data_IF_132924278315
#
_entry.id   IF_132924278315
#
_cell.length_a   1.000
_cell.length_b   1.000
_cell.length_c   1.000
_cell.angle_alpha   90.00
_cell.angle_beta   90.00
_cell.angle_gamma   90.00
#
_symmetry.space_group_name_H-M   'P 1'
#
loop_
_entity.id
_entity.type
_entity.pdbx_description
1 polymer ?
#
# COMPACT_ATOMS: atom_id res chain seq x y z
N UNK A 1 -20.83 2.42 8.21
CA UNK A 1 -21.54 2.94 7.32
C UNK A 1 -20.30 4.12 6.24
N UNK A 2 -19.63 4.54 6.78
CA UNK A 2 -18.76 5.81 5.74
C UNK A 2 -17.94 5.02 4.73
N UNK A 3 -17.12 4.28 4.76
CA UNK A 3 -15.83 3.96 4.10
C UNK A 3 -16.79 3.70 2.02
N UNK A 4 -17.54 3.00 2.03
CA UNK A 4 -18.40 2.36 0.77
C UNK A 4 -18.60 3.83 0.10
N UNK A 5 -18.82 4.77 0.79
CA UNK A 5 -19.37 5.98 0.21
C UNK A 5 -18.36 7.00 -0.42
N UNK A 6 -17.03 7.41 0.14
CA UNK A 6 -16.04 7.67 0.14
C UNK A 6 -15.65 7.09 -1.11
N UNK A 7 -14.97 5.55 -0.91
CA UNK A 7 -14.92 4.65 -2.13
C UNK A 7 -15.62 4.80 -3.38
N UNK A 8 -17.01 4.87 -3.31
CA UNK A 8 -17.70 5.16 -4.53
C UNK A 8 -17.95 6.17 -5.06
N UNK A 9 -17.56 7.40 -4.57
CA UNK A 9 -17.22 8.74 -4.77
C UNK A 9 -16.09 9.04 -5.86
N UNK A 10 -14.72 8.20 -5.60
CA UNK A 10 -13.76 8.18 -5.77
C UNK A 10 -13.26 7.70 -7.07
N UNK A 11 -14.06 5.74 -6.70
CA UNK A 11 -14.73 4.96 -8.15
C UNK A 11 -15.66 5.94 -9.26
N UNK A 12 -16.23 6.81 -8.87
CA UNK A 12 -16.88 7.82 -9.87
C UNK A 12 -16.31 8.38 -10.46
N UNK A 13 -15.06 9.28 -9.82
CA UNK A 13 -14.28 9.86 -10.53
C UNK A 13 -13.40 9.38 -11.39
N UNK A 14 -13.03 8.18 -11.63
CA UNK A 14 -11.84 7.26 -12.50
C UNK A 14 -12.90 7.09 -13.95
N UNK A 15 -13.47 7.15 -14.07
CA UNK A 15 -14.48 7.29 -15.13
C UNK A 15 -14.64 8.52 -15.89
N UNK A 16 -14.52 9.99 -15.42
CA UNK A 16 -14.45 11.24 -15.60
C UNK A 16 -13.06 11.71 -15.71
N UNK A 17 -12.13 10.42 -15.42
CA UNK A 17 -10.51 10.60 -16.28
C UNK A 17 -10.07 9.91 -17.45
N UNK A 18 -11.33 8.86 -17.43
CA UNK A 18 -11.35 8.21 -19.18
C UNK A 18 -12.01 9.20 -20.23
N UNK A 19 -12.87 10.07 -19.47
CA UNK A 19 -13.16 10.75 -20.56
C UNK A 19 -12.54 12.11 -20.96
N UNK A 20 -11.51 12.63 -19.74
CA UNK A 20 -10.46 13.35 -20.42
C UNK A 20 -9.52 13.27 -21.07
N UNK A 21 -9.23 11.30 -21.01
CA UNK A 21 -8.28 10.93 -22.32
C UNK A 21 -9.12 11.15 -23.21
N UNK A 22 -9.95 10.83 -23.51
CA UNK A 22 -10.80 10.98 -24.74
C UNK A 22 -10.76 12.13 -25.33
N UNK A 23 -10.87 13.56 -24.51
CA UNK A 23 -10.69 15.12 -24.55
C UNK A 23 -9.46 14.92 -25.42
N UNK A 24 -8.80 14.34 -24.70
CA UNK A 24 -7.53 14.45 -25.40
C UNK A 24 -6.60 13.84 -26.56
N UNK A 25 -7.07 12.89 -26.78
CA UNK A 25 -7.30 12.11 -28.25
C UNK A 25 -8.10 12.97 -28.95
N UNK A 26 -9.37 13.53 -28.52
CA UNK A 26 -9.68 14.94 -29.89
C UNK A 26 -8.40 15.89 -30.12
N UNK A 27 -7.38 16.44 -29.24
CA UNK A 27 -6.95 17.44 -29.57
C UNK A 27 -5.55 17.02 -30.24
N UNK A 28 -5.63 16.28 -31.33
CA UNK A 28 -4.67 16.15 -31.99
C UNK A 28 -3.38 16.29 -31.85
N UNK A 29 -3.31 15.42 -30.78
CA UNK A 29 -1.39 14.76 -30.83
C UNK A 29 -1.27 13.63 -31.67
N UNK A 30 -0.04 13.70 -32.63
CA UNK A 30 0.27 13.27 -33.78
C UNK A 30 0.40 11.89 -33.16
N UNK A 31 0.19 10.95 -32.94
CA UNK A 31 0.26 9.67 -32.74
C UNK A 31 1.63 8.77 -33.60
N UNK A 32 2.53 8.40 -32.59
CA UNK A 32 3.94 7.72 -33.19
C UNK A 32 3.44 6.99 -33.80
N UNK A 33 4.02 7.25 -34.93
CA UNK A 33 3.82 6.30 -36.74
C UNK A 33 4.39 4.55 -36.13
N UNK A 34 3.38 3.72 -36.71
CA UNK A 34 4.12 2.53 -36.82
C UNK A 34 4.98 2.49 -37.71
N UNK A 35 6.00 1.66 -37.22
CA UNK A 35 7.06 0.95 -38.06
C UNK A 35 6.61 -0.36 -38.87
N UNK A 36 7.15 -0.53 -40.00
CA UNK A 36 6.37 -1.61 -40.69
C UNK A 36 6.97 -2.99 -39.97
N UNK A 37 5.72 -3.76 -40.37
CA UNK A 37 5.22 -5.20 -39.97
C UNK A 37 6.69 -6.18 -40.93
N UNK A 38 7.65 -6.69 -39.89
CA UNK A 38 8.53 -7.97 -40.31
C UNK A 38 7.63 -9.15 -40.24
N UNK A 39 6.25 -9.61 -40.61
CA UNK A 39 5.68 -10.68 -40.37
C UNK A 39 6.85 -11.89 -41.64
N UNK A 40 7.42 -12.67 -40.57
CA UNK A 40 8.41 -13.87 -41.26
C UNK A 40 9.36 -14.32 -40.30
N UNK A 41 9.66 -14.24 -39.71
CA UNK A 41 10.40 -14.86 -38.57
C UNK A 41 10.90 -15.49 -37.52
N UNK A 42 9.28 -15.09 -36.96
CA UNK A 42 8.95 -15.68 -35.82
C UNK A 42 8.34 -17.10 -35.32
N UNK A 43 8.38 -18.44 -35.80
CA UNK A 43 8.22 -19.50 -35.91
C UNK A 43 8.97 -20.69 -35.24
N UNK A 44 9.94 -20.54 -35.49
CA UNK A 44 11.46 -21.42 -35.49
C UNK A 44 11.79 -21.20 -33.83
N UNK A 45 12.51 -19.93 -33.70
CA UNK A 45 12.71 -19.37 -31.89
C UNK A 45 11.51 -19.70 -31.25
N UNK A 46 10.37 -19.26 -31.28
CA UNK A 46 9.94 -19.69 -30.34
C UNK A 46 9.38 -20.79 -29.74
N UNK A 47 9.35 -21.74 -30.55
CA UNK A 47 9.32 -22.97 -30.88
C UNK A 47 10.61 -24.02 -29.81
N UNK A 48 11.52 -23.34 -30.40
CA UNK A 48 12.47 -23.59 -29.68
C UNK A 48 13.20 -23.50 -27.89
N UNK A 49 12.19 -22.38 -27.78
CA UNK A 49 12.72 -21.56 -26.52
C UNK A 49 11.52 -21.91 -25.57
N UNK A 50 10.07 -22.70 -26.09
CA UNK A 50 9.41 -23.22 -25.57
C UNK A 50 9.46 -25.15 -24.74
N UNK A 51 10.36 -25.45 -25.84
CA UNK A 51 11.08 -26.44 -25.56
C UNK A 51 12.03 -26.74 -24.77
N UNK A 52 12.73 -25.48 -24.57
CA UNK A 52 14.10 -25.38 -23.78
C UNK A 52 13.01 -25.17 -22.42
N UNK A 53 12.35 -24.61 -22.47
CA UNK A 53 11.24 -23.97 -20.78
C UNK A 53 10.40 -25.10 -20.62
N UNK A 54 10.46 -26.53 -21.45
CA UNK A 54 9.72 -27.32 -21.00
C UNK A 54 10.31 -28.42 -20.82
N UNK A 55 11.57 -28.52 -21.14
CA UNK A 55 12.98 -29.88 -20.67
C UNK A 55 13.33 -28.68 -19.45
N UNK A 56 13.29 -27.80 -19.13
CA UNK A 56 13.97 -26.85 -17.95
C UNK A 56 12.97 -27.37 -16.95
N UNK A 57 11.62 -27.12 -16.91
CA UNK A 57 10.49 -27.41 -16.45
C UNK A 57 10.31 -29.32 -15.69
N UNK A 58 10.81 -30.08 -17.22
CA UNK A 58 10.59 -31.43 -16.55
C UNK A 58 11.96 -31.61 -15.64
N UNK A 59 13.20 -31.73 -15.89
CA UNK A 59 14.22 -31.14 -15.12
C UNK A 59 14.61 -30.76 -13.81
N UNK A 60 13.67 -30.09 -13.34
CA UNK A 60 13.79 -29.40 -12.28
C UNK A 60 12.86 -30.29 -11.15
N UNK A 61 14.54 -30.01 -10.03
CA UNK A 61 14.25 -31.65 -8.73
C UNK A 61 13.13 -30.82 -8.48
N UNK A 62 12.89 -29.33 -7.94
CA UNK A 62 11.83 -29.00 -7.07
C UNK A 62 10.28 -29.47 -7.85
N UNK A 63 10.20 -29.54 -9.19
CA UNK A 63 8.78 -29.50 -9.74
C UNK A 63 8.68 -31.58 -9.65
N UNK A 64 9.50 -32.12 -9.32
CA UNK A 64 9.33 -33.02 -8.65
C UNK A 64 8.82 -33.77 -7.75
N UNK A 65 9.53 -32.73 -6.37
CA UNK A 65 9.00 -32.56 -5.25
C UNK A 65 7.24 -32.37 -4.94
N UNK A 66 6.66 -31.67 -5.80
CA UNK A 66 5.71 -31.00 -6.18
C UNK A 66 4.59 -32.22 -6.58
N UNK A 67 4.80 -33.23 -7.64
CA UNK A 67 4.40 -34.44 -7.87
C UNK A 67 4.91 -35.52 -6.69
N UNK A 68 5.47 -35.56 -5.73
CA UNK A 68 5.39 -36.53 -4.53
C UNK A 68 4.25 -36.06 -3.31
N UNK A 69 3.65 -34.85 -3.74
CA UNK A 69 2.47 -34.61 -2.76
C UNK A 69 1.10 -35.35 -3.44
N UNK A 70 1.09 -36.86 -3.23
CA UNK A 70 0.14 -37.14 -3.49
C UNK A 70 -1.11 -37.42 -2.52
N UNK A 71 -2.24 -38.23 -2.03
CA UNK A 71 -3.59 -37.90 -1.31
C UNK A 71 -2.87 -39.12 -0.46
N UNK A 72 -1.97 -40.15 -0.26
CA UNK A 72 -1.52 -40.75 0.37
C UNK A 72 -0.33 -40.50 1.43
N UNK A 73 0.13 -39.46 1.66
CA UNK A 73 1.06 -38.82 2.95
C UNK A 73 0.01 -38.13 4.12
N UNK A 74 -0.61 -38.57 4.07
CA UNK A 74 -1.37 -37.71 5.15
C UNK A 74 -0.54 -38.88 6.41
N UNK A 75 0.10 -38.26 7.34
CA UNK A 75 1.03 -38.87 8.21
C UNK A 75 -0.52 -38.91 9.45
N UNK A 76 -0.37 -40.09 10.08
CA UNK A 76 -1.50 -39.95 11.28
C UNK A 76 -1.31 -38.89 11.77
N UNK A 77 -2.64 -38.10 11.36
CA UNK A 77 -2.73 -37.54 13.02
C UNK A 77 -3.37 -37.65 14.17
N UNK A 78 -2.52 -37.88 15.10
CA UNK A 78 -2.77 -38.09 16.28
C UNK A 78 -3.99 -37.61 16.98
N UNK A 79 -4.69 -38.02 16.91
CA UNK A 79 -6.17 -38.33 17.26
C UNK A 79 -6.07 -37.39 18.94
N UNK A 80 -5.12 -36.48 19.33
CA UNK A 80 -4.76 -35.82 20.58
C UNK A 80 -4.66 -34.63 20.79
N UNK A 81 -4.08 -33.78 19.79
CA UNK A 81 -3.86 -32.28 19.24
C UNK A 81 -4.96 -31.57 18.77
N UNK A 82 -5.89 -31.22 19.78
CA UNK A 82 -6.81 -29.43 19.22
C UNK A 82 -7.04 -29.32 18.01
N UNK A 83 -8.64 -29.18 17.78
CA UNK A 83 -9.19 -28.47 17.02
C UNK A 83 -8.39 -27.40 16.61
N UNK A 84 -8.19 -26.53 15.62
CA UNK A 84 -7.76 -25.16 15.21
C UNK A 84 -8.85 -24.57 15.29
N UNK A 85 -8.99 -23.72 16.52
CA UNK A 85 -10.18 -23.10 17.12
C UNK A 85 -10.47 -22.53 15.93
N UNK A 86 -11.56 -22.53 15.22
CA UNK A 86 -12.12 -21.71 14.54
C UNK A 86 -13.00 -20.22 15.35
N UNK A 87 -12.44 -20.25 16.31
CA UNK A 87 -12.81 -18.87 16.93
C UNK A 87 -12.82 -17.41 16.19
N UNK A 88 -13.28 -16.37 16.53
CA UNK A 88 -13.03 -15.33 15.69
C UNK A 88 -11.81 -14.69 16.11
N UNK A 89 -10.96 -14.17 15.47
CA UNK A 89 -9.82 -13.59 15.58
C UNK A 89 -10.14 -12.42 16.97
N UNK A 90 -10.21 -12.90 18.20
CA UNK A 90 -10.47 -12.32 18.98
C UNK A 90 -9.22 -12.59 20.43
N UNK A 91 -8.31 -13.10 20.01
CA UNK A 91 -6.96 -13.59 20.60
C UNK A 91 -6.15 -12.11 20.80
N UNK A 92 -6.47 -11.31 21.82
CA UNK A 92 -5.69 -10.07 22.34
C UNK A 92 -3.94 -10.59 22.46
N UNK A 93 -3.37 -11.31 21.16
CA UNK A 93 -1.91 -11.38 20.78
C UNK A 93 -1.39 -10.10 20.74
N UNK A 94 -0.23 -9.73 21.47
CA UNK A 94 0.33 -8.38 21.40
C UNK A 94 0.82 -8.36 20.01
N UNK A 95 1.14 -7.40 19.44
CA UNK A 95 1.41 -7.02 18.16
C UNK A 95 3.18 -7.60 18.43
N UNK A 96 3.28 -8.21 17.20
CA UNK A 96 4.82 -9.14 17.37
C UNK A 96 6.00 -7.97 17.47
N UNK A 97 7.42 -8.01 17.78
CA UNK A 97 8.36 -7.21 18.63
C UNK A 97 8.90 -6.79 17.24
N UNK A 98 9.24 -7.82 16.50
CA UNK A 98 9.83 -6.70 15.36
C UNK A 98 8.35 -5.59 14.31
N UNK A 99 7.55 -6.15 14.74
CA UNK A 99 6.85 -5.31 13.75
C UNK A 99 6.38 -4.14 14.96
N UNK A 100 6.34 -3.93 16.10
CA UNK A 100 6.72 -2.57 17.49
C UNK A 100 7.76 -1.85 16.80
N UNK A 101 8.82 -2.81 16.68
CA UNK A 101 10.33 -1.98 16.39
C UNK A 101 10.32 -1.65 15.38
N UNK A 102 10.42 -1.82 13.94
CA UNK A 102 9.72 -1.89 12.73
C UNK A 102 8.72 -0.19 12.57
N UNK A 103 8.00 -0.39 13.55
CA UNK A 103 6.88 0.76 13.26
C UNK A 103 7.51 2.33 13.93
N UNK A 104 7.98 1.83 15.00
CA UNK A 104 8.90 2.83 16.18
C UNK A 104 9.66 3.37 15.25
N UNK A 105 10.67 2.93 14.82
CA UNK A 105 12.04 3.31 13.76
C UNK A 105 11.46 3.89 12.57
N UNK A 106 10.40 3.64 12.25
CA UNK A 106 9.61 4.55 10.79
C UNK A 106 8.89 5.66 11.12
N UNK A 107 8.52 6.41 12.83
CA UNK A 107 8.89 7.44 13.12
C UNK A 107 9.95 8.14 13.18
N UNK A 108 11.11 7.80 13.60
CA UNK A 108 12.00 8.17 13.54
C UNK A 108 12.78 9.52 12.26
N UNK A 109 12.83 9.00 11.21
CA UNK A 109 13.03 9.82 9.94
C UNK A 109 11.88 11.43 10.10
N UNK A 110 10.59 10.73 10.25
CA UNK A 110 9.55 11.99 10.67
C UNK A 110 9.47 12.97 11.07
N UNK A 111 10.09 12.90 12.49
CA UNK A 111 10.19 13.45 13.71
C UNK A 111 11.98 14.38 13.21
N UNK A 112 12.76 13.63 12.85
CA UNK A 112 13.84 14.03 12.71
C UNK A 112 13.79 15.18 11.24
N UNK A 113 13.35 15.24 10.33
CA UNK A 113 13.30 16.03 9.28
C UNK A 113 12.17 16.75 9.51
N UNK A 114 11.34 16.91 10.87
CA UNK A 114 10.65 18.40 10.88
C UNK A 114 11.55 19.53 11.16
N UNK A 115 11.28 20.64 10.70
CA UNK A 115 12.38 21.94 9.91
C UNK A 115 12.70 22.68 11.58
N UNK A 116 11.14 22.67 12.57
CA UNK A 116 11.95 23.26 14.32
C UNK A 116 12.09 22.05 14.74
N UNK A 117 12.12 20.61 14.80
CA UNK A 117 12.86 19.48 15.28
C UNK A 117 14.43 19.42 14.92
N UNK A 118 14.89 19.55 13.55
CA UNK A 118 15.92 19.71 13.06
C UNK A 118 16.62 21.19 12.95
N UNK A 119 15.97 21.81 13.53
CA UNK A 119 16.88 23.12 13.64
C UNK A 119 17.03 23.27 15.08
N UNK A 120 16.12 22.86 16.16
CA UNK A 120 16.65 23.31 17.42
C UNK A 120 17.95 22.17 18.36
N UNK A 121 17.58 20.90 17.57
CA UNK A 121 18.28 19.94 17.90
C UNK A 121 19.86 19.69 16.67
N UNK A 122 19.90 21.29 16.08
CA UNK A 122 21.36 21.24 15.13
C UNK A 122 21.77 20.32 14.27
N UNK A 123 20.57 19.55 13.78
CA UNK A 123 20.66 18.31 12.88
C UNK A 123 21.09 18.85 11.42
N UNK A 124 20.59 19.53 11.17
CA UNK A 124 21.00 20.72 10.07
C UNK A 124 20.98 21.93 10.05
N UNK A 125 22.01 22.78 9.29
CA UNK A 125 21.89 23.85 9.41
C UNK A 125 20.46 24.93 8.48
N UNK A 126 20.33 25.76 9.09
CA UNK A 126 19.07 26.63 8.37
C UNK A 126 19.16 26.59 7.20
N UNK A 127 20.08 26.35 6.20
CA UNK A 127 19.80 26.82 4.74
C UNK A 127 19.27 24.88 3.93
N UNK A 128 19.09 24.34 5.03
CA UNK A 128 18.41 22.47 4.66
C UNK A 128 17.07 22.86 5.10
N UNK A 129 16.38 23.81 6.07
CA UNK A 129 15.61 23.16 5.81
C UNK A 129 14.30 23.22 5.16
N UNK A 130 14.47 23.87 3.95
CA UNK A 130 13.07 23.34 2.74
C UNK A 130 13.61 22.44 2.54
N UNK A 131 14.73 21.78 2.49
CA UNK A 131 14.79 20.31 1.94
C UNK A 131 14.58 19.30 2.72
N UNK A 132 14.65 19.48 4.47
CA UNK A 132 14.07 18.78 4.86
C UNK A 132 12.60 19.01 5.19
N UNK A 133 12.03 19.78 4.88
CA UNK A 133 10.79 19.67 4.43
C UNK A 133 10.01 18.96 3.59
N UNK A 134 10.56 18.93 2.67
CA UNK A 134 10.44 18.35 1.44
C UNK A 134 10.47 16.80 1.76
N UNK A 135 11.89 16.35 1.86
CA UNK A 135 11.83 15.08 2.03
C UNK A 135 11.13 14.53 3.55
N UNK A 136 10.70 15.32 4.64
CA UNK A 136 9.49 14.90 5.40
C UNK A 136 7.85 14.71 4.41
N UNK A 137 7.57 15.15 3.70
CA UNK A 137 6.67 15.31 2.44
C UNK A 137 6.72 13.95 1.85
N UNK A 138 7.96 13.89 1.37
CA UNK A 138 8.21 11.98 0.50
C UNK A 138 7.92 11.16 1.28
N UNK A 139 8.25 11.66 2.07
CA UNK A 139 8.87 10.21 3.38
C UNK A 139 6.85 10.03 3.62
N UNK A 140 6.42 10.79 4.03
CA UNK A 140 4.93 11.25 4.54
C UNK A 140 4.17 10.10 3.23
N UNK A 141 4.37 10.75 2.26
CA UNK A 141 3.65 9.75 0.83
C UNK A 141 3.87 8.02 0.53
N UNK A 142 5.39 8.27 0.91
CA UNK A 142 5.59 6.57 0.80
C UNK A 142 4.91 5.86 2.24
N UNK A 143 4.73 6.86 3.05
CA UNK A 143 4.49 5.64 4.86
C UNK A 143 2.91 5.66 3.87
N UNK A 144 2.02 6.33 3.50
CA UNK A 144 0.36 6.57 3.11
C UNK A 144 0.12 5.47 2.14
N UNK A 145 1.37 5.39 0.73
CA UNK A 145 1.48 4.58 -0.38
C UNK A 145 1.60 2.87 0.60
N UNK A 146 2.43 2.96 1.51
CA UNK A 146 2.38 1.23 1.68
C UNK A 146 1.40 1.44 2.46
N UNK A 147 0.94 2.12 3.22
CA UNK A 147 -0.53 1.72 4.23
C UNK A 147 -1.56 1.34 3.33
N UNK A 148 -1.70 1.86 2.16
CA UNK A 148 -2.42 1.63 1.18
C UNK A 148 -2.30 0.16 0.31
N UNK A 149 -1.38 -0.33 0.28
CA UNK A 149 -0.61 -1.33 -0.06
C UNK A 149 -0.81 -2.63 0.45
N UNK A 150 -1.15 -2.61 2.06
CA UNK A 150 -1.10 -3.51 3.05
C UNK A 150 -3.19 -4.24 2.27
N UNK A 151 -3.40 -3.12 2.10
CA UNK A 151 -4.89 -3.38 1.76
C UNK A 151 -5.15 -4.02 0.55
N UNK A 152 -4.42 -4.35 -0.29
CA UNK A 152 -4.46 -4.83 -1.79
C UNK A 152 -3.48 -6.71 -0.93
N UNK A 153 -2.30 -6.59 0.06
CA UNK A 153 -2.26 -7.69 0.78
C UNK A 153 -2.96 -8.40 1.17
N UNK A 154 -3.88 -7.68 1.93
CA UNK A 154 -5.67 -8.44 2.65
C UNK A 154 -6.05 -8.59 2.00
N UNK A 155 -6.57 -8.01 0.59
CA UNK A 155 -7.60 -8.38 -0.45
C UNK A 155 -6.98 -9.71 -1.14
N UNK A 156 -5.59 -9.80 -1.46
CA UNK A 156 -5.03 -11.30 -1.76
C UNK A 156 -5.27 -12.33 -0.47
N UNK A 157 -5.02 -12.76 0.61
CA UNK A 157 -5.48 -13.62 1.40
C UNK A 157 -6.88 -13.97 2.20
N UNK A 158 -7.76 -12.64 1.85
CA UNK A 158 -9.10 -13.32 2.63
C UNK A 158 -10.14 -13.26 1.53
N UNK A 159 -9.84 -14.23 0.87
CA UNK A 159 -10.84 -14.85 -0.23
C UNK A 159 -12.45 -15.52 0.13
N UNK A 160 -13.96 -14.48 0.08
CA UNK A 160 -15.13 -15.17 0.66
C UNK A 160 -15.96 -15.44 -0.44
N UNK A 161 -16.98 -15.56 0.31
CA UNK A 161 -17.97 -16.20 -0.87
C UNK A 161 -18.46 -14.51 -1.65
N UNK A 162 -19.83 -14.70 -2.15
CA UNK A 162 -20.07 -13.62 -2.88
C UNK A 162 -20.15 -12.06 -2.25
N UNK A 163 -20.50 -12.51 -0.71
CA UNK A 163 -20.32 -11.04 -0.34
C UNK A 163 -19.15 -10.59 0.27
N UNK A 164 -18.15 -11.51 0.38
CA UNK A 164 -16.35 -11.49 0.24
C UNK A 164 -15.66 -10.10 -0.93
N UNK A 165 -16.29 -11.34 -2.20
CA UNK A 165 -15.78 -10.54 -3.44
C UNK A 165 -15.99 -8.60 -3.60
N UNK A 166 -17.42 -8.37 -2.99
CA UNK A 166 -17.60 -7.23 -2.71
C UNK A 166 -16.69 -6.15 -2.09
N UNK A 167 -16.43 -6.90 -0.73
CA UNK A 167 -15.46 -6.10 -0.17
C UNK A 167 -14.23 -6.27 -0.48
N UNK A 168 -13.82 -7.45 -1.58
CA UNK A 168 -12.30 -7.56 -1.46
C UNK A 168 -12.00 -6.53 -3.15
N UNK A 169 -13.54 -6.83 -3.98
CA UNK A 169 -13.24 -4.87 -4.64
C UNK A 169 -12.94 -3.77 -4.28
N UNK A 170 -13.89 -3.57 -2.80
CA UNK A 170 -13.31 -2.42 -1.90
C UNK A 170 -12.18 -2.17 -1.60
N UNK A 171 -11.30 -3.12 -0.82
CA UNK A 171 -9.95 -3.19 -0.11
C UNK A 171 -8.92 -2.77 -1.71
N UNK A 172 -8.86 -3.69 -2.90
CA UNK A 172 -8.42 -2.61 -4.06
C UNK A 172 -8.29 -1.37 -4.09
N UNK A 173 -9.54 -0.83 -4.57
CA UNK A 173 -9.66 0.24 -5.04
C UNK A 173 -9.24 1.21 -3.70
N UNK A 174 -9.26 1.28 -2.63
CA UNK A 174 -8.88 1.86 -1.24
C UNK A 174 -7.29 1.55 -1.24
N UNK A 175 -6.97 0.88 -1.69
CA UNK A 175 -5.48 0.02 -1.84
C UNK A 175 -4.42 1.05 -2.67
N UNK A 176 -4.83 1.79 -3.27
CA UNK A 176 -4.58 2.32 -4.44
C UNK A 176 -4.74 4.12 -4.01
N UNK A 177 -6.27 4.31 -3.43
CA UNK A 177 -6.67 5.38 -2.98
C UNK A 177 -5.49 6.42 -2.39
N UNK A 178 -4.85 6.31 -1.13
CA UNK A 178 -3.97 6.39 -0.04
C UNK A 178 -2.46 7.54 -1.64
N UNK A 179 -2.17 6.22 -2.00
CA UNK A 179 -1.28 6.88 -2.77
C UNK A 179 -1.45 7.81 -3.24
N UNK A 180 -2.15 7.70 -4.35
CA UNK A 180 -2.99 8.73 -5.46
C UNK A 180 -3.37 10.15 -4.63
N UNK A 181 -3.98 10.07 -3.35
CA UNK A 181 -3.99 11.31 -2.59
C UNK A 181 -2.98 11.85 -2.05
N UNK A 182 -2.00 11.16 -1.87
CA UNK A 182 -0.15 11.28 -1.41
C UNK A 182 0.56 12.50 -2.53
N UNK A 183 0.91 11.32 -3.39
CA UNK A 183 1.05 11.93 -4.34
C UNK A 183 1.56 13.39 -5.04
N UNK A 184 0.12 13.74 -5.25
CA UNK A 184 0.04 15.44 -5.55
C UNK A 184 0.37 16.59 -4.22
N UNK A 185 -0.28 16.12 -3.02
CA UNK A 185 -0.11 16.90 -1.78
C UNK A 185 1.58 17.02 -1.56
N UNK A 186 2.70 16.03 -1.74
CA UNK A 186 4.05 15.69 -1.81
C UNK A 186 4.12 16.61 -2.93
N UNK A 187 3.47 17.30 -3.90
CA UNK A 187 4.34 18.02 -4.88
C UNK A 187 3.79 19.92 -4.31
N UNK A 188 3.39 19.72 -3.86
CA UNK A 188 2.28 21.15 -2.82
C UNK A 188 3.60 21.49 -2.34
N UNK A 189 3.61 23.50 -1.79
CA UNK A 189 4.15 24.01 -1.05
C UNK A 189 4.35 23.43 0.34
N UNK A 190 5.26 23.37 1.07
CA UNK A 190 5.66 22.82 2.54
C UNK A 190 4.56 23.00 3.52
N UNK A 191 4.20 24.35 3.09
CA UNK A 191 2.83 24.82 4.18
C UNK A 191 1.57 24.23 3.71
N UNK A 192 1.35 24.04 2.97
CA UNK A 192 -0.24 23.63 1.83
C UNK A 192 0.13 21.64 2.00
N UNK A 193 1.47 21.69 1.46
CA UNK A 193 1.06 19.82 1.35
C UNK A 193 1.23 18.99 2.95
N UNK A 194 1.93 19.51 4.30
CA UNK A 194 2.17 18.81 5.07
C UNK A 194 0.53 18.72 5.73
N UNK A 195 -0.16 19.74 5.82
CA UNK A 195 -1.33 19.80 6.30
C UNK A 195 -2.23 19.18 5.73
N UNK A 196 -2.09 18.75 4.23
CA UNK A 196 -2.64 17.64 3.26
C UNK A 196 -2.92 16.50 4.20
N UNK A 197 -1.15 16.20 3.76
CA UNK A 197 -0.78 14.64 3.97
C UNK A 197 -0.95 14.79 5.51
N UNK A 198 -1.55 15.37 6.19
CA UNK A 198 -2.10 14.96 8.08
C UNK A 198 -3.23 14.29 7.57
N UNK A 199 -4.50 15.37 6.99
CA UNK A 199 -5.26 14.88 6.84
C UNK A 199 -5.53 13.50 6.01
N UNK A 200 -5.05 13.37 5.25
CA UNK A 200 -4.51 11.88 4.47
C UNK A 200 -4.30 10.98 5.75
N UNK A 201 -3.20 11.17 6.11
CA UNK A 201 -2.48 10.20 7.43
C UNK A 201 -3.91 9.76 8.33
N UNK A 202 -4.83 10.80 8.58
CA UNK A 202 -5.86 10.51 9.23
C UNK A 202 -6.84 9.55 8.72
N UNK A 203 -7.28 10.21 7.50
CA UNK A 203 -8.45 9.74 7.16
C UNK A 203 -8.05 8.40 6.54
N UNK A 204 -7.06 7.97 6.42
CA UNK A 204 -6.09 6.26 6.40
C UNK A 204 -6.44 5.83 7.77
N UNK A 205 -5.84 6.08 8.79
CA UNK A 205 -6.72 5.45 9.76
C UNK A 205 -7.99 5.36 10.27
N UNK A 206 -8.48 6.24 10.17
CA UNK A 206 -9.80 6.18 10.46
C UNK A 206 -10.63 5.19 10.01
N UNK A 207 -10.39 4.84 8.04
CA UNK A 207 -10.59 3.83 7.29
C UNK A 207 -10.66 2.88 7.97
N UNK A 208 -8.89 2.07 8.26
CA UNK A 208 -8.49 1.34 9.41
C UNK A 208 -9.39 0.92 10.41
N UNK A 209 -9.44 1.43 11.12
CA UNK A 209 -10.44 1.47 12.25
C UNK A 209 -11.61 0.66 11.78
N UNK A 210 -12.39 1.44 10.82
CA UNK A 210 -13.66 0.98 10.11
C UNK A 210 -13.51 -0.29 9.73
N UNK A 211 -12.57 -1.05 9.41
CA UNK A 211 -12.26 -2.17 8.97
C UNK A 211 -11.79 -3.11 10.04
N UNK A 212 -11.28 -2.47 11.00
CA UNK A 212 -11.33 -3.47 11.95
C UNK A 212 -12.07 -3.76 12.97
N UNK A 213 -13.09 -2.84 12.70
CA UNK A 213 -14.47 -3.52 13.58
C UNK A 213 -15.25 -4.32 12.62
N UNK A 214 -15.01 -4.40 11.72
CA UNK A 214 -15.62 -5.60 10.51
C UNK A 214 -14.78 -6.59 10.79
N UNK A 215 -14.14 -6.79 12.00
CA UNK A 215 -13.02 -8.46 11.79
C UNK A 215 -11.85 -8.48 11.05
N UNK A 216 -12.06 -7.66 10.22
CA UNK A 216 -11.32 -7.70 8.97
C UNK A 216 -9.59 -6.94 8.79
N UNK A 217 -9.19 -6.87 10.11
CA UNK A 217 -7.94 -6.23 10.32
C UNK A 217 -7.64 -6.26 12.03
N UNK A 218 -6.55 -7.52 12.49
CA UNK A 218 -6.00 -7.46 13.60
C UNK A 218 -6.76 -6.43 14.96
N UNK A 219 -6.95 -6.27 15.64
CA UNK A 219 -7.24 -5.33 16.98
C UNK A 219 -5.51 -4.61 17.10
N UNK A 220 -4.49 -5.83 17.36
CA UNK A 220 -2.92 -5.26 17.95
C UNK A 220 -3.14 -4.37 16.74
N UNK A 221 -2.92 -4.70 15.56
CA UNK A 221 -2.91 -3.09 13.96
C UNK A 221 -3.28 -2.07 14.66
N UNK A 222 -4.73 -2.00 15.17
CA UNK A 222 -4.83 -0.82 15.12
C UNK A 222 -4.40 -0.04 16.60
N UNK A 223 -3.89 -0.78 17.30
CA UNK A 223 -3.62 0.01 18.95
C UNK A 223 -1.92 0.57 18.79
N UNK A 224 -1.23 -0.48 17.57
CA UNK A 224 0.05 -0.09 16.78
C UNK A 224 -0.14 1.50 16.13
N UNK A 225 -1.33 1.39 15.44
CA UNK A 225 -1.26 2.16 14.18
C UNK A 225 -1.66 3.79 15.34
N UNK A 226 -2.34 3.58 16.22
CA UNK A 226 -2.75 5.06 16.72
C UNK A 226 -1.62 5.62 16.95
N UNK A 227 -0.57 5.33 17.94
CA UNK A 227 0.26 6.26 18.16
C UNK A 227 1.33 6.91 16.60
N UNK A 228 1.58 5.77 16.41
CA UNK A 228 2.09 6.41 14.42
C UNK A 228 1.66 7.11 14.32
N UNK A 229 0.64 7.03 13.79
CA UNK A 229 -0.50 8.35 13.32
C UNK A 229 -0.70 9.33 13.87
N UNK A 230 -0.67 9.93 15.31
CA UNK A 230 -0.21 10.70 15.63
C UNK A 230 0.84 11.27 15.97
N UNK A 231 2.07 10.35 15.96
CA UNK A 231 3.18 11.16 16.14
C UNK A 231 3.43 11.69 14.47
N UNK A 232 3.10 11.11 13.40
CA UNK A 232 3.34 11.77 12.13
C UNK A 232 2.53 12.64 12.11
N UNK A 233 1.33 12.80 12.20
CA UNK A 233 0.23 13.90 12.55
C UNK A 233 0.83 15.26 12.58
N UNK A 234 1.32 14.80 14.02
CA UNK A 234 2.01 15.90 15.01
C UNK A 234 3.11 16.71 13.99
N UNK A 235 4.19 15.78 13.95
CA UNK A 235 5.50 15.97 12.98
C UNK A 235 4.88 16.70 11.95
N UNK A 236 4.07 16.37 10.99
CA UNK A 236 3.54 17.15 10.08
C UNK A 236 2.89 18.55 9.89
N UNK A 237 2.09 18.71 11.10
CA UNK A 237 1.34 19.61 11.65
C UNK A 237 2.05 20.93 11.90
N UNK A 238 2.90 20.61 12.79
CA UNK A 238 4.32 21.35 13.30
C UNK A 238 5.14 22.19 12.18
N UNK A 239 5.72 21.52 11.55
CA UNK A 239 6.20 21.80 9.80
C UNK A 239 5.32 22.68 9.09
N UNK A 240 3.76 22.19 9.47
CA UNK A 240 2.77 23.23 8.76
C UNK A 240 2.59 24.56 9.50
N UNK A 241 3.04 24.71 10.63
CA UNK A 241 2.61 26.05 11.79
C UNK A 241 4.22 26.81 10.74
N UNK A 242 4.96 26.00 11.04
CA UNK A 242 6.50 26.43 11.03
C UNK A 242 6.44 27.71 9.77
N UNK A 243 6.44 26.84 8.51
CA UNK A 243 6.31 27.23 7.41
C UNK A 243 5.08 28.01 7.25
N UNK A 244 3.97 28.36 7.52
CA UNK A 244 2.79 29.75 7.82
C UNK A 244 3.34 30.83 8.48
N UNK A 245 4.38 30.69 9.29
CA UNK A 245 4.44 31.85 9.87
C UNK A 245 5.74 32.02 9.80
N UNK A 246 6.88 31.72 9.23
CA UNK A 246 8.10 31.92 8.67
C UNK A 246 7.77 32.83 7.57
#
# INVERSE_FOLDING_TARGET
>A
MWPHKFVRRFAALVPQLRELKELQQLQGIPCFHQHPSHSGLLGKGALSSLEQLVRWQQANPAAAALQTWGPGSRGRVDSGSTVPDTSPISNPSPAPRIAQVLGYAGVLPYMLLSPPVAHNIAVLPPEFLAVAAQSQMTYAACIISFLGGLHWALAMIHQGGEAGKQVEKERYIWSVTPALMAWPAATLAPAQGTAVLAAILGIVYIVDRSWASQGMLPLWYIKLRLPLTILGMTGLLLTAFTTMHA
#
